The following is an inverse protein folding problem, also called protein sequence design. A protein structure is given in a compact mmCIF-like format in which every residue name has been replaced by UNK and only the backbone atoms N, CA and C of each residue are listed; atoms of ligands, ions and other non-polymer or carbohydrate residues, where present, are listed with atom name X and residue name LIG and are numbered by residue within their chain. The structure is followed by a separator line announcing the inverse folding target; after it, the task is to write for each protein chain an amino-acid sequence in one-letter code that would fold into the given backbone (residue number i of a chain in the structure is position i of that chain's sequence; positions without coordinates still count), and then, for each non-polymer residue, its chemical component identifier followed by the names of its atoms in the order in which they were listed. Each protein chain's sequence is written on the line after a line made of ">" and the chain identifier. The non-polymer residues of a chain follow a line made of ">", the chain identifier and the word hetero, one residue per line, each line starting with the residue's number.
data_IF_609894836551
#
_entry.id   IF_609894836551
#
_cell.length_a   1.000
_cell.length_b   1.000
_cell.length_c   1.000
_cell.angle_alpha   90.00
_cell.angle_beta   90.00
_cell.angle_gamma   90.00
#
_symmetry.space_group_name_H-M   'P 1'
#
loop_
_entity.id
_entity.type
_entity.pdbx_description
1 polymer ?
#
# COMPACT_ATOMS: atom_id res chain seq x y z
N UNK A 1 17.10 0.39 -27.66
CA UNK A 1 15.88 -0.45 -27.90
C UNK A 1 14.94 -0.48 -26.41
N UNK A 2 14.19 0.60 -26.42
CA UNK A 2 13.12 1.15 -25.10
C UNK A 2 12.71 -0.49 -24.54
N UNK A 3 12.81 -0.86 -23.40
CA UNK A 3 12.15 -1.86 -23.10
C UNK A 3 10.15 -1.80 -23.04
N UNK A 4 9.83 -2.33 -23.87
CA UNK A 4 8.10 -2.01 -23.49
C UNK A 4 7.60 -2.19 -22.06
N UNK A 5 7.11 -1.53 -21.39
CA UNK A 5 5.98 -1.55 -20.53
C UNK A 5 5.09 -2.59 -20.77
N UNK A 6 4.66 -4.00 -19.61
CA UNK A 6 3.12 -4.43 -20.06
C UNK A 6 2.08 -3.95 -19.93
N UNK A 7 0.68 -4.00 -20.62
CA UNK A 7 -0.47 -3.44 -20.48
C UNK A 7 -0.71 -2.82 -18.50
N UNK A 8 -1.32 -2.54 -18.50
CA UNK A 8 -1.79 -1.46 -16.46
C UNK A 8 -2.88 -1.10 -16.59
N UNK A 9 -3.32 -1.67 -15.47
CA UNK A 9 -5.24 -1.48 -15.42
C UNK A 9 -4.84 -1.11 -13.80
N UNK A 10 -5.80 0.07 -13.61
CA UNK A 10 -6.18 0.48 -12.28
C UNK A 10 -7.22 0.35 -12.48
N UNK A 11 -7.97 0.00 -11.45
CA UNK A 11 -9.31 0.36 -10.62
C UNK A 11 -9.34 1.16 -9.22
N UNK A 12 -9.87 2.42 -9.15
CA UNK A 12 -9.60 3.04 -7.93
C UNK A 12 -11.11 2.67 -6.68
N UNK A 13 -11.04 2.86 -5.26
CA UNK A 13 -12.19 3.49 -4.54
C UNK A 13 -12.92 1.69 -4.48
N UNK A 14 -12.27 0.35 -5.05
CA UNK A 14 -12.59 -0.69 -4.81
C UNK A 14 -13.35 -1.23 -3.67
N UNK A 15 -12.03 -0.74 -2.73
CA UNK A 15 -12.63 -1.36 -1.23
C UNK A 15 -13.26 -0.35 -0.49
N UNK A 16 -14.68 -0.73 0.40
CA UNK A 16 -15.79 -0.25 0.86
C UNK A 16 -15.71 0.54 2.28
N UNK A 17 -14.56 0.23 3.14
CA UNK A 17 -13.74 0.72 4.51
C UNK A 17 -12.66 1.42 4.48
N UNK A 18 -12.13 1.58 3.68
CA UNK A 18 -11.37 2.74 2.80
C UNK A 18 -10.77 3.61 2.15
N UNK A 19 -10.22 4.79 2.91
CA UNK A 19 -10.59 5.97 2.66
C UNK A 19 -9.73 6.48 0.96
N UNK A 20 -8.98 5.69 0.81
CA UNK A 20 -9.18 5.93 -0.50
C UNK A 20 -8.09 4.06 -0.96
N UNK A 21 -8.62 3.41 -2.22
CA UNK A 21 -7.95 2.13 -2.65
C UNK A 21 -7.56 1.81 -4.45
N UNK A 22 -6.82 1.44 -4.26
CA UNK A 22 -6.68 1.09 -5.70
C UNK A 22 -6.20 -0.32 -6.09
N UNK A 23 -7.02 -0.92 -7.28
CA UNK A 23 -6.45 -2.05 -7.43
C UNK A 23 -5.58 -1.88 -8.80
N UNK A 24 -4.13 -2.04 -8.85
CA UNK A 24 -3.56 -2.26 -9.63
C UNK A 24 -2.37 -3.72 -10.76
N UNK A 25 -2.74 -3.59 -11.71
CA UNK A 25 -2.01 -4.75 -12.42
C UNK A 25 -1.32 -4.19 -13.73
N UNK A 26 -0.27 -4.81 -13.83
CA UNK A 26 0.75 -4.65 -14.67
C UNK A 26 0.93 -6.28 -15.41
N UNK A 27 0.46 -6.77 -16.88
CA UNK A 27 -0.04 -8.22 -17.12
C UNK A 27 0.02 -8.99 -16.03
N UNK A 28 0.71 -9.94 -15.33
CA UNK A 28 0.10 -10.82 -14.50
C UNK A 28 0.48 -10.58 -13.09
N UNK A 29 1.01 -9.62 -12.81
CA UNK A 29 1.60 -8.65 -11.16
C UNK A 29 0.02 -8.07 -10.87
N UNK A 30 -0.31 -8.52 -10.04
CA UNK A 30 -1.19 -7.29 -9.55
C UNK A 30 -1.19 -7.23 -7.84
N UNK A 31 -1.65 -6.00 -7.29
CA UNK A 31 -1.14 -5.31 -6.49
C UNK A 31 -2.62 -4.58 -5.69
N UNK A 32 -2.93 -4.77 -4.49
CA UNK A 32 -3.73 -3.97 -3.71
C UNK A 32 -3.16 -2.66 -3.41
N UNK A 33 -3.64 -1.82 -2.97
CA UNK A 33 -3.07 -0.33 -2.10
C UNK A 33 -4.32 -0.10 -1.60
N UNK A 34 -4.48 0.44 -0.07
CA UNK A 34 -5.10 0.75 0.78
C UNK A 34 -4.44 2.04 1.35
N UNK A 35 -5.52 3.03 1.58
CA UNK A 35 -4.85 4.27 2.66
C UNK A 35 -6.19 4.63 3.32
N UNK A 36 -5.47 4.92 4.94
CA UNK A 36 -6.45 5.36 5.93
C UNK A 36 -5.93 6.53 6.98
N UNK A 37 -6.76 7.60 6.23
CA UNK A 37 -6.37 8.80 6.95
C UNK A 37 -6.24 9.98 6.03
N UNK A 38 -6.09 11.34 6.43
CA UNK A 38 -5.24 11.65 7.85
C UNK A 38 -6.62 10.96 9.03
N UNK A 39 -5.88 10.48 10.21
CA UNK A 39 -6.22 9.96 11.28
C UNK A 39 -5.44 10.07 12.69
N UNK A 40 -6.01 10.11 13.66
CA UNK A 40 -5.72 9.72 15.01
C UNK A 40 -4.41 8.88 15.37
N UNK A 41 -3.09 9.06 15.53
CA UNK A 41 -2.01 8.78 15.76
C UNK A 41 -1.87 7.93 17.31
N UNK A 42 -1.30 7.06 17.81
CA UNK A 42 -1.02 6.73 19.31
C UNK A 42 -0.03 7.39 19.72
N UNK A 43 0.39 8.20 20.64
CA UNK A 43 0.94 9.35 21.13
C UNK A 43 2.40 9.23 21.09
N UNK A 44 2.80 8.24 21.28
CA UNK A 44 3.84 7.06 21.02
C UNK A 44 4.90 7.80 19.67
N UNK A 45 4.06 7.31 19.03
CA UNK A 45 4.36 7.70 17.44
C UNK A 45 4.12 8.79 16.57
N UNK A 46 3.69 9.56 17.41
CA UNK A 46 3.31 11.20 17.13
C UNK A 46 4.37 12.14 16.97
N UNK A 47 4.50 12.81 15.78
CA UNK A 47 5.28 13.94 15.28
C UNK A 47 4.54 15.56 15.00
N UNK A 48 4.96 16.44 15.11
CA UNK A 48 4.10 17.34 15.54
C UNK A 48 4.48 18.20 14.35
N UNK A 49 5.78 17.90 13.48
CA UNK A 49 6.27 18.65 12.49
C UNK A 49 5.86 17.76 11.48
N UNK A 50 5.54 16.42 11.13
CA UNK A 50 5.60 15.49 10.56
C UNK A 50 4.26 14.31 10.31
N UNK A 51 3.59 13.81 9.12
CA UNK A 51 2.98 12.89 9.05
C UNK A 51 3.95 11.51 9.38
N UNK A 52 2.86 11.09 10.70
CA UNK A 52 3.42 9.72 10.52
C UNK A 52 2.56 8.52 9.34
N UNK A 53 3.73 7.52 8.75
CA UNK A 53 3.21 6.58 8.28
C UNK A 53 3.41 5.71 8.26
N UNK A 54 2.21 4.75 8.62
CA UNK A 54 2.68 3.16 8.90
C UNK A 54 2.08 2.16 7.53
N UNK A 55 2.75 1.61 6.98
CA UNK A 55 3.16 0.54 5.84
C UNK A 55 3.15 -0.53 6.36
N UNK A 56 2.40 -1.23 5.80
CA UNK A 56 2.02 -3.12 6.34
C UNK A 56 2.00 -3.52 4.77
N UNK A 57 2.86 -4.23 4.25
CA UNK A 57 3.09 -5.22 3.04
C UNK A 57 2.49 -6.63 3.57
N UNK A 58 1.87 -7.34 2.10
CA UNK A 58 1.51 -8.94 2.65
C UNK A 58 1.70 -9.43 0.83
N UNK A 59 2.53 -10.20 1.30
CA UNK A 59 2.92 -11.09 0.28
C UNK A 59 1.57 -12.44 0.14
N UNK A 60 0.90 -12.82 -1.49
CA UNK A 60 0.31 -13.50 -2.02
C UNK A 60 0.22 -14.81 -1.09
N UNK A 61 1.04 -15.18 -0.55
CA UNK A 61 1.03 -16.80 -0.07
C UNK A 61 2.32 -16.44 1.37
N UNK A 62 1.72 -17.29 2.17
CA UNK A 62 3.02 -17.40 3.31
C UNK A 62 2.70 -16.67 4.31
N UNK A 63 3.62 -16.89 5.26
CA UNK A 63 3.25 -15.86 6.59
C UNK A 63 4.08 -14.42 6.29
N UNK A 64 3.47 -13.64 6.35
CA UNK A 64 4.38 -11.79 6.61
C UNK A 64 4.76 -11.25 7.65
N UNK A 65 6.14 -12.46 8.02
CA UNK A 65 7.50 -12.14 8.72
C UNK A 65 8.24 -10.90 8.20
N UNK A 66 7.78 -9.88 8.46
CA UNK A 66 8.51 -8.66 7.80
C UNK A 66 9.42 -8.89 8.68
N UNK A 67 10.72 -9.06 8.83
CA UNK A 67 11.84 -8.97 9.70
C UNK A 67 12.87 -7.28 9.28
N UNK A 68 12.25 -6.56 10.35
CA UNK A 68 13.24 -5.23 10.55
C UNK A 68 14.68 -6.12 10.44
N UNK A 69 15.29 -5.37 9.36
CA UNK A 69 17.01 -5.79 9.52
C UNK A 69 17.66 -4.28 10.35
N UNK A 70 17.77 -4.49 11.46
CA UNK A 70 18.57 -3.61 12.23
C UNK A 70 19.78 -2.78 11.99
#
# INVERSE_FOLDING_TARGET
>A
MAARLREMKCELSFLKNADGSACFSQGSTCIWASCSGPGDIHASRANEEAMTLDISFRANCGDNKFKVVN
#
